data_IF_345661012830
#
_entry.id   IF_345661012830
#
_cell.length_a   1.000
_cell.length_b   1.000
_cell.length_c   1.000
_cell.angle_alpha   90.00
_cell.angle_beta   90.00
_cell.angle_gamma   90.00
#
_symmetry.space_group_name_H-M   'P 1'
#
loop_
_entity.id
_entity.type
_entity.pdbx_description
1 polymer ?
#
# COMPACT_ATOMS: atom_id res chain seq x y z
N UNK A 1 78.99 5.80 -11.25
CA UNK A 1 78.18 6.34 -11.59
C UNK A 1 77.16 5.03 -11.87
N UNK A 2 76.07 4.98 -10.62
CA UNK A 2 75.04 3.99 -10.69
C UNK A 2 73.67 4.01 -11.12
N UNK A 3 72.98 3.94 -12.15
CA UNK A 3 71.44 3.78 -12.50
C UNK A 3 70.65 3.26 -11.42
N UNK A 4 69.94 4.12 -10.85
CA UNK A 4 68.80 3.63 -9.98
C UNK A 4 67.56 3.51 -11.00
N UNK A 5 67.17 1.84 -10.68
CA UNK A 5 65.71 1.21 -11.34
C UNK A 5 64.98 1.82 -10.29
N UNK A 6 63.90 2.56 -10.71
CA UNK A 6 62.52 2.76 -9.72
C UNK A 6 61.66 1.74 -10.43
N UNK A 7 61.32 0.94 -9.62
CA UNK A 7 60.29 -0.50 -9.48
C UNK A 7 59.09 0.21 -8.79
N UNK A 8 58.23 0.76 -10.25
CA UNK A 8 56.51 1.36 -9.50
C UNK A 8 55.77 0.26 -9.38
N UNK A 9 55.26 -0.04 -7.78
CA UNK A 9 54.40 -0.52 -7.70
C UNK A 9 53.09 -0.66 -8.00
N UNK A 10 52.55 -1.30 -8.96
CA UNK A 10 51.06 -1.22 -9.35
C UNK A 10 50.20 -1.90 -8.78
N UNK A 11 49.25 -1.36 -7.56
CA UNK A 11 48.56 -1.88 -6.89
C UNK A 11 47.40 -2.48 -7.90
N UNK A 12 46.67 -3.70 -7.27
CA UNK A 12 46.00 -4.90 -8.28
C UNK A 12 44.38 -4.07 -8.49
N UNK A 13 44.05 -4.05 -9.89
CA UNK A 13 43.18 -3.52 -10.59
C UNK A 13 41.76 -4.34 -9.62
N UNK A 14 42.06 -5.15 -8.78
CA UNK A 14 40.77 -6.33 -8.35
C UNK A 14 39.79 -6.05 -7.40
N UNK A 15 40.42 -4.44 -6.32
CA UNK A 15 39.61 -4.38 -5.00
C UNK A 15 38.36 -3.44 -5.32
N UNK A 16 38.80 -2.45 -6.86
CA UNK A 16 37.41 -1.84 -7.19
C UNK A 16 36.31 -2.38 -7.62
N UNK A 17 36.57 -3.63 -8.27
CA UNK A 17 35.48 -4.85 -8.72
C UNK A 17 34.50 -4.98 -7.81
N UNK A 18 35.33 -5.45 -6.51
CA UNK A 18 34.51 -6.20 -5.68
C UNK A 18 34.02 -5.71 -4.75
N UNK A 19 34.08 -3.98 -4.21
CA UNK A 19 33.18 -3.14 -3.52
C UNK A 19 32.30 -2.36 -4.19
N UNK A 20 32.52 -2.31 -5.93
CA UNK A 20 31.13 -2.19 -6.72
C UNK A 20 29.88 -3.49 -6.89
N UNK A 21 30.51 -4.84 -6.92
CA UNK A 21 29.66 -5.66 -6.72
C UNK A 21 28.74 -6.09 -5.14
N UNK A 22 29.49 -5.42 -4.48
CA UNK A 22 29.55 -5.58 -3.17
C UNK A 22 28.07 -4.41 -2.67
N UNK A 23 28.30 -3.09 -3.28
CA UNK A 23 27.52 -2.27 -2.95
C UNK A 23 26.14 -2.59 -3.64
N UNK A 24 26.04 -3.09 -5.19
CA UNK A 24 25.21 -3.68 -5.57
C UNK A 24 24.08 -4.33 -4.97
N UNK A 25 24.98 -5.44 -4.44
CA UNK A 25 24.65 -6.53 -3.19
C UNK A 25 23.33 -5.78 -2.87
N UNK A 26 23.91 -5.16 -2.34
CA UNK A 26 23.61 -4.34 -0.59
C UNK A 26 22.46 -3.33 -1.18
N UNK A 27 22.01 -2.58 -2.35
CA UNK A 27 21.12 -1.85 -2.47
C UNK A 27 20.22 -2.63 -3.40
N UNK A 28 20.05 -4.04 -3.79
CA UNK A 28 19.14 -4.56 -4.43
C UNK A 28 18.01 -4.36 -3.49
N UNK A 29 16.55 -4.69 -4.60
CA UNK A 29 15.44 -4.68 -4.09
C UNK A 29 15.48 -6.30 -4.12
N UNK A 30 14.82 -6.22 -2.46
CA UNK A 30 14.16 -6.92 -1.80
C UNK A 30 12.82 -7.68 -1.32
N UNK A 31 12.26 -6.42 -1.36
CA UNK A 31 10.64 -6.27 -0.53
C UNK A 31 9.86 -5.18 -1.55
N UNK A 32 8.84 -5.38 -1.72
CA UNK A 32 8.09 -4.25 -2.45
C UNK A 32 6.57 -4.31 -1.63
N UNK A 33 6.54 -3.18 -1.49
CA UNK A 33 5.28 -2.83 -0.40
C UNK A 33 4.59 -2.14 -1.51
N UNK A 34 3.26 -2.76 -2.17
CA UNK A 34 1.82 -2.12 -2.40
C UNK A 34 1.27 -1.66 -2.28
N UNK A 35 0.39 -0.46 -2.36
CA UNK A 35 -1.29 0.03 -2.05
C UNK A 35 -1.99 -1.07 -2.73
N UNK A 36 -3.08 -0.82 -2.47
CA UNK A 36 -4.33 -2.06 -3.13
C UNK A 36 -5.50 -0.93 -4.64
N UNK A 37 -6.00 0.36 -3.88
CA UNK A 37 -7.09 0.92 -4.64
C UNK A 37 -6.34 2.37 -5.22
N UNK A 38 -6.44 1.92 -6.24
CA UNK A 38 -5.78 2.67 -7.38
C UNK A 38 -4.44 2.46 -7.75
N UNK A 39 -3.58 1.41 -6.87
CA UNK A 39 -2.75 0.55 -7.26
C UNK A 39 -3.04 -0.65 -8.09
N UNK A 40 -3.04 -1.50 -7.17
CA UNK A 40 -2.92 -2.85 -8.28
C UNK A 40 -4.31 -3.22 -8.41
N UNK A 41 -5.33 -2.29 -7.82
CA UNK A 41 -7.08 -2.57 -8.27
C UNK A 41 -7.47 -1.35 -8.45
N UNK A 42 -6.91 -0.86 -9.93
CA UNK A 42 -7.19 0.71 -10.44
C UNK A 42 -9.02 0.58 -10.60
N UNK A 43 -9.01 1.62 -9.73
CA UNK A 43 -10.62 2.57 -9.42
C UNK A 43 -10.45 4.30 -8.93
N UNK A 44 -11.61 4.65 -9.38
CA UNK A 44 -12.16 5.88 -9.05
C UNK A 44 -12.57 6.20 -7.47
N UNK A 45 -12.08 6.72 -6.62
CA UNK A 45 -11.86 6.56 -5.01
C UNK A 45 -13.51 7.01 -5.28
N UNK A 46 -13.90 8.31 -5.68
CA UNK A 46 -15.28 8.63 -5.36
C UNK A 46 -16.38 7.76 -6.09
N UNK A 47 -16.19 7.21 -7.18
CA UNK A 47 -17.18 6.31 -7.46
C UNK A 47 -17.21 5.22 -7.22
N UNK A 48 -16.28 4.81 -6.58
CA UNK A 48 -16.34 3.67 -5.41
C UNK A 48 -16.77 3.52 -4.26
N UNK A 49 -16.93 4.80 -3.72
CA UNK A 49 -17.35 5.50 -2.06
C UNK A 49 -19.06 5.41 -2.66
N UNK A 50 -19.46 6.00 -3.64
CA UNK A 50 -20.68 6.32 -4.04
C UNK A 50 -21.03 4.81 -4.62
N UNK A 51 -20.91 4.06 -4.73
CA UNK A 51 -21.32 2.58 -5.83
C UNK A 51 -21.76 2.16 -4.04
N UNK A 52 -20.62 1.49 -3.03
CA UNK A 52 -21.09 0.89 -2.29
C UNK A 52 -21.66 1.00 -0.69
N UNK A 53 -21.73 2.83 -0.48
CA UNK A 53 -22.23 3.36 0.70
C UNK A 53 -23.32 3.49 1.03
N UNK A 54 -24.27 3.65 -0.21
CA UNK A 54 -25.90 3.11 0.03
C UNK A 54 -25.90 1.95 -0.09
N UNK A 55 -25.06 1.15 -0.44
CA UNK A 55 -25.82 -0.71 -0.16
C UNK A 55 -25.57 -0.84 1.41
N UNK A 56 -24.35 -0.40 2.24
CA UNK A 56 -24.57 -0.24 3.29
C UNK A 56 -25.45 0.31 4.06
N UNK A 57 -26.08 1.49 4.09
CA UNK A 57 -26.80 2.39 4.37
C UNK A 57 -28.15 1.43 4.48
N UNK A 58 -28.49 0.37 3.81
CA UNK A 58 -29.59 -0.21 3.31
C UNK A 58 -29.41 -1.20 4.64
N UNK A 59 -28.62 -1.78 5.08
CA UNK A 59 -28.21 -2.81 6.13
C UNK A 59 -28.82 -2.40 7.09
N UNK A 60 -28.95 -0.56 7.40
CA UNK A 60 -28.64 -0.28 8.77
C UNK A 60 -30.44 0.42 8.97
N UNK A 61 -30.59 0.44 8.07
CA UNK A 61 -32.27 1.20 8.15
C UNK A 61 -33.01 0.34 9.23
N UNK A 62 -32.77 -1.32 9.90
CA UNK A 62 -33.70 -1.80 10.49
C UNK A 62 -32.72 -1.28 12.13
N UNK A 63 -31.79 -0.57 11.70
CA UNK A 63 -31.43 -0.14 13.34
C UNK A 63 -32.08 0.86 13.51
N UNK A 64 -32.99 1.68 12.68
CA UNK A 64 -33.36 3.20 12.68
C UNK A 64 -32.86 4.35 12.11
N UNK A 65 -31.06 3.80 12.15
CA UNK A 65 -30.55 4.71 11.28
C UNK A 65 -31.04 5.34 9.71
N UNK A 66 -30.94 6.73 9.96
CA UNK A 66 -31.36 7.58 8.28
C UNK A 66 -29.45 7.06 7.85
N UNK A 67 -30.24 6.88 6.18
CA UNK A 67 -28.94 6.56 5.43
C UNK A 67 -27.84 8.10 5.60
N UNK A 68 -28.28 9.14 5.49
CA UNK A 68 -27.42 9.85 5.44
C UNK A 68 -26.84 10.14 7.24
N UNK A 69 -27.15 9.79 7.94
CA UNK A 69 -26.87 9.85 9.21
C UNK A 69 -25.72 8.83 9.37
N UNK A 70 -26.33 7.56 8.70
CA UNK A 70 -24.69 6.48 9.00
C UNK A 70 -23.76 7.03 8.35
N UNK A 71 -23.79 7.56 6.72
CA UNK A 71 -22.84 7.62 6.38
C UNK A 71 -22.11 8.26 6.39
N UNK A 72 -22.53 9.51 7.50
CA UNK A 72 -22.40 10.63 8.12
C UNK A 72 -21.25 10.13 9.12
N UNK A 73 -21.72 9.01 10.21
CA UNK A 73 -21.38 8.36 11.25
C UNK A 73 -19.49 7.59 10.32
N UNK A 74 -19.94 6.91 9.62
CA UNK A 74 -18.54 5.85 8.92
C UNK A 74 -17.69 7.21 8.93
N UNK A 75 -17.62 8.45 8.21
CA UNK A 75 -16.73 9.25 7.62
C UNK A 75 -16.29 9.57 8.98
N UNK A 76 -16.83 9.73 10.46
CA UNK A 76 -16.04 9.94 11.66
C UNK A 76 -15.43 9.11 12.61
N UNK A 77 -16.01 7.85 11.88
CA UNK A 77 -15.15 6.53 11.79
C UNK A 77 -13.72 6.59 11.68
N UNK A 78 -14.08 6.77 10.14
CA UNK A 78 -12.93 6.93 9.34
C UNK A 78 -11.11 7.84 9.85
N UNK A 79 -12.10 8.72 9.84
CA UNK A 79 -11.77 10.29 10.71
C UNK A 79 -10.67 10.52 11.88
N UNK A 80 -11.35 9.30 12.89
CA UNK A 80 -11.26 8.43 14.13
C UNK A 80 -9.59 7.83 13.66
N UNK A 81 -9.96 6.77 13.05
CA UNK A 81 -8.56 5.74 12.60
C UNK A 81 -7.33 6.35 12.31
N UNK A 82 -7.46 7.79 11.08
CA UNK A 82 -6.52 8.45 10.44
C UNK A 82 -5.80 9.39 11.48
N UNK A 83 -6.59 9.79 12.40
CA UNK A 83 -6.10 10.37 13.75
C UNK A 83 -5.75 10.07 15.11
N UNK A 84 -5.80 8.18 14.80
CA UNK A 84 -5.31 6.93 15.51
C UNK A 84 -3.74 7.58 16.08
N UNK A 85 -3.48 7.51 17.56
CA UNK A 85 -2.14 7.78 18.24
C UNK A 85 -1.51 6.61 18.16
N UNK A 86 -2.17 5.08 17.62
CA UNK A 86 -1.42 4.30 18.02
C UNK A 86 -1.94 3.18 19.38
N UNK A 87 -2.37 4.18 20.08
CA UNK A 87 -2.92 3.65 21.62
C UNK A 87 -4.03 2.19 21.07
N UNK A 88 -4.43 2.40 20.15
CA UNK A 88 -5.61 1.06 20.15
C UNK A 88 -4.89 0.91 18.76
N UNK A 89 -5.62 -0.29 18.46
CA UNK A 89 -6.51 -1.07 16.54
C UNK A 89 -7.18 0.47 15.90
N UNK A 90 -6.94 0.45 14.88
CA UNK A 90 -7.93 1.18 13.66
C UNK A 90 -9.47 0.91 14.06
N UNK A 91 -9.40 -0.68 13.77
CA UNK A 91 -10.77 -1.33 14.10
C UNK A 91 -11.37 -0.67 15.56
N UNK A 92 -10.85 -0.37 16.56
CA UNK A 92 -11.10 -0.24 18.15
C UNK A 92 -11.31 1.41 18.30
N UNK A 93 -11.04 2.28 17.19
CA UNK A 93 -10.95 3.63 16.87
C UNK A 93 -12.18 3.82 16.43
N UNK A 94 -12.27 2.87 15.57
CA UNK A 94 -13.56 3.12 14.50
C UNK A 94 -14.53 3.10 15.30
N UNK A 95 -14.74 1.49 15.86
CA UNK A 95 -16.19 1.37 16.39
C UNK A 95 -15.99 1.91 17.84
N UNK A 96 -15.27 2.02 18.79
CA UNK A 96 -15.22 3.55 20.11
C UNK A 96 -15.82 4.45 19.06
N UNK A 97 -15.80 5.67 17.97
CA UNK A 97 -16.35 6.55 17.70
C UNK A 97 -17.66 6.49 16.92
N UNK A 98 -17.85 5.61 16.15
CA UNK A 98 -18.96 4.90 15.78
C UNK A 98 -20.26 4.72 17.15
N UNK A 99 -20.05 3.93 18.06
CA UNK A 99 -20.78 3.45 19.38
C UNK A 99 -21.40 4.66 19.85
N UNK A 100 -20.30 5.97 19.86
CA UNK A 100 -20.47 7.15 20.53
C UNK A 100 -21.60 8.04 20.08
N UNK A 101 -21.80 8.00 18.15
CA UNK A 101 -22.51 8.83 17.60
C UNK A 101 -23.74 8.14 17.67
N UNK A 102 -23.89 7.16 16.86
CA UNK A 102 -24.76 6.01 16.26
C UNK A 102 -25.54 5.58 17.51
N UNK A 103 -25.01 5.53 19.32
CA UNK A 103 -25.68 5.06 20.11
C UNK A 103 -25.85 3.40 19.86
N UNK A 104 -25.18 2.82 19.10
CA UNK A 104 -25.31 1.47 18.35
C UNK A 104 -24.53 0.88 19.26
N UNK A 105 -23.75 0.04 19.86
CA UNK A 105 -22.80 -1.16 20.40
C UNK A 105 -22.31 -2.18 18.69
N UNK A 106 -21.32 -2.09 19.11
CA UNK A 106 -20.55 -3.13 18.21
C UNK A 106 -21.14 -4.56 18.13
N UNK A 107 -21.38 -4.95 19.26
CA UNK A 107 -21.91 -6.33 19.34
C UNK A 107 -23.17 -6.32 18.99
N UNK A 108 -24.06 -5.47 18.61
CA UNK A 108 -25.28 -5.45 17.62
C UNK A 108 -25.08 -5.24 16.57
N UNK A 109 -23.98 -4.30 16.11
CA UNK A 109 -23.90 -4.10 14.42
C UNK A 109 -22.52 -4.67 13.80
N UNK A 110 -21.72 -5.13 14.20
CA UNK A 110 -20.16 -6.32 13.89
C UNK A 110 -20.94 -7.27 12.77
N UNK A 111 -21.57 -7.76 13.34
CA UNK A 111 -21.86 -8.85 12.29
C UNK A 111 -22.74 -8.76 11.14
N UNK A 112 -23.50 -7.68 11.13
CA UNK A 112 -24.34 -7.03 9.92
C UNK A 112 -23.36 -6.63 9.39
N UNK A 113 -22.37 -5.78 9.80
CA UNK A 113 -21.35 -5.07 8.94
C UNK A 113 -20.21 -6.38 8.37
N UNK A 114 -19.68 -7.17 8.71
CA UNK A 114 -19.28 -8.44 8.11
C UNK A 114 -19.93 -8.80 7.43
N UNK A 115 -21.29 -9.47 7.52
CA UNK A 115 -22.02 -10.13 6.61
C UNK A 115 -22.39 -9.07 5.33
N UNK A 116 -22.43 -7.61 5.03
CA UNK A 116 -22.76 -7.04 4.29
C UNK A 116 -20.87 -7.10 3.60
N UNK A 117 -19.51 -6.71 3.97
CA UNK A 117 -18.92 -6.46 3.24
C UNK A 117 -18.81 -8.69 2.56
N UNK A 118 -18.91 -9.38 3.13
CA UNK A 118 -18.84 -10.77 2.46
C UNK A 118 -20.02 -10.66 1.38
N UNK A 119 -20.99 -10.14 0.95
CA UNK A 119 -22.16 -10.34 0.43
C UNK A 119 -22.39 -9.04 -0.48
N UNK A 120 -22.86 -8.17 0.03
CA UNK A 120 -22.96 -6.83 -1.21
C UNK A 120 -22.32 -6.16 -1.47
N UNK A 121 -21.02 -6.21 -0.71
CA UNK A 121 -19.96 -5.44 -1.11
C UNK A 121 -19.39 -5.62 -2.03
N UNK A 122 -19.71 -6.72 -2.42
CA UNK A 122 -19.01 -7.72 -3.87
C UNK A 122 -19.65 -6.44 -5.36
N UNK A 123 -20.78 -6.41 -4.72
CA UNK A 123 -21.45 -5.20 -6.16
C UNK A 123 -20.43 -4.12 -6.75
N UNK A 124 -19.53 -3.68 -5.74
CA UNK A 124 -19.09 -2.13 -5.79
C UNK A 124 -17.63 -2.69 -6.78
N UNK A 125 -17.32 -4.41 -7.44
CA UNK A 125 -16.21 -4.54 -8.13
C UNK A 125 -16.69 -3.87 -9.77
N UNK A 126 -18.19 -3.50 -9.51
CA UNK A 126 -18.69 -2.44 -11.24
C UNK A 126 -17.83 -1.06 -11.20
N UNK A 127 -17.36 -0.92 -10.06
CA UNK A 127 -16.50 0.87 -9.98
C UNK A 127 -15.13 0.79 -9.98
N UNK A 128 -14.67 -0.68 -10.35
CA UNK A 128 -13.12 -0.99 -10.43
C UNK A 128 -13.42 -1.24 -12.14
N UNK A 129 -11.54 -1.28 -12.27
CA UNK A 129 -11.49 -1.57 -13.74
C UNK A 129 -10.05 -2.61 -13.92
N UNK A 130 -10.18 -4.23 -13.08
CA UNK A 130 -9.18 -5.04 -12.57
C UNK A 130 -8.15 -5.01 -14.06
N UNK A 131 -7.01 -4.59 -13.26
CA UNK A 131 -5.72 -4.72 -14.72
C UNK A 131 -4.76 -6.39 -14.34
N UNK A 132 -5.00 -7.05 -15.84
CA UNK A 132 -4.39 -8.50 -15.37
C UNK A 132 -2.30 -7.94 -14.96
N UNK A 133 -2.07 -7.03 -15.29
CA UNK A 133 -0.84 -6.50 -15.35
C UNK A 133 -0.35 -6.50 -14.13
N UNK A 134 -1.11 -5.78 -12.90
CA UNK A 134 -1.11 -6.22 -11.58
C UNK A 134 -0.89 -7.76 -10.93
N UNK A 135 -1.94 -8.75 -11.46
CA UNK A 135 -0.83 -9.77 -11.05
C UNK A 135 0.35 -10.05 -11.71
N UNK A 136 0.56 -10.15 -13.12
CA UNK A 136 2.00 -10.20 -13.72
C UNK A 136 2.60 -9.22 -12.88
N UNK A 137 2.89 -8.42 -12.42
CA UNK A 137 4.27 -7.54 -11.32
C UNK A 137 4.20 -8.70 -10.04
N UNK A 138 3.06 -8.90 -9.72
CA UNK A 138 3.33 -9.55 -8.19
C UNK A 138 3.83 -10.88 -8.30
N UNK A 139 3.36 -11.74 -9.52
CA UNK A 139 4.11 -12.64 -9.95
C UNK A 139 5.83 -13.04 -10.82
N UNK A 140 6.26 -11.79 -11.05
CA UNK A 140 7.43 -11.46 -11.65
C UNK A 140 8.17 -11.35 -10.07
N UNK A 141 8.03 -10.13 -9.49
CA UNK A 141 8.80 -10.65 -8.44
C UNK A 141 8.64 -11.63 -7.48
N UNK A 142 7.53 -12.44 -7.45
CA UNK A 142 7.97 -13.56 -5.60
C UNK A 142 8.81 -14.51 -7.08
N UNK A 143 8.84 -14.24 -8.74
CA UNK A 143 9.55 -15.49 -8.86
C UNK A 143 11.58 -15.60 -9.20
N UNK A 144 11.45 -13.92 -8.87
CA UNK A 144 13.12 -13.54 -8.73
C UNK A 144 13.45 -13.27 -6.71
N UNK A 145 12.14 -14.19 -6.50
CA UNK A 145 12.59 -14.13 -4.67
C UNK A 145 12.44 -12.89 -4.17
N UNK A 146 11.62 -11.68 -4.47
CA UNK A 146 11.37 -10.68 -4.44
C UNK A 146 10.22 -11.26 -2.91
N UNK A 147 10.54 -10.34 -1.88
CA UNK A 147 8.71 -10.52 -1.13
C UNK A 147 7.93 -9.43 -1.37
N UNK A 148 6.91 -9.38 -1.40
CA UNK A 148 5.24 -8.73 -1.27
C UNK A 148 4.98 -8.49 -0.33
N UNK A 149 4.45 -7.23 0.25
CA UNK A 149 3.54 -6.89 0.72
C UNK A 149 2.23 -5.91 0.26
N UNK A 150 1.29 -6.19 0.85
CA UNK A 150 0.08 -5.26 0.86
C UNK A 150 -0.09 -4.35 1.49
N UNK A 151 0.38 -3.04 1.89
CA UNK A 151 0.56 -1.94 2.65
C UNK A 151 -0.39 -0.94 2.57
N UNK A 152 -1.76 -1.32 2.34
CA UNK A 152 -3.33 -0.43 1.67
C UNK A 152 -3.87 0.15 3.04
N UNK A 153 -4.00 1.23 2.88
CA UNK A 153 -4.54 2.19 3.92
C UNK A 153 -5.34 1.39 4.95
N UNK A 154 -5.15 0.72 6.02
CA UNK A 154 -5.65 0.09 6.84
C UNK A 154 -7.11 0.44 7.87
N UNK A 155 -8.00 1.10 6.67
CA UNK A 155 -9.72 1.54 6.98
C UNK A 155 -10.42 0.58 6.81
N UNK A 156 -10.79 -0.93 6.26
CA UNK A 156 -11.40 -1.43 6.01
C UNK A 156 -11.01 -2.92 7.10
N UNK A 157 -12.13 -3.77 6.72
CA UNK A 157 -12.39 -4.74 7.37
C UNK A 157 -11.47 -5.97 6.78
N UNK A 158 -10.93 -6.98 7.23
CA UNK A 158 -10.14 -7.99 6.59
C UNK A 158 -11.03 -8.40 5.60
N UNK A 159 -12.01 -9.11 5.46
CA UNK A 159 -13.41 -9.58 4.89
C UNK A 159 -13.24 -8.21 3.45
N UNK A 160 -13.50 -7.20 3.54
CA UNK A 160 -13.42 -6.29 2.72
C UNK A 160 -11.99 -5.92 1.74
N UNK A 161 -11.29 -5.73 2.28
CA UNK A 161 -9.54 -6.39 1.78
C UNK A 161 -9.40 -7.05 0.96
N UNK A 162 -9.81 -8.77 1.09
CA UNK A 162 -9.67 -9.74 0.71
C UNK A 162 -10.23 -9.65 -0.55
N UNK A 163 -12.07 -9.32 -0.30
CA UNK A 163 -12.59 -9.27 -1.61
C UNK A 163 -11.76 -7.92 -2.89
N UNK A 164 -11.25 -7.24 -2.55
CA UNK A 164 -10.91 -6.09 -3.20
C UNK A 164 -9.58 -7.10 -3.99
N UNK A 165 -8.29 -7.65 -3.21
CA UNK A 165 -7.43 -8.49 -3.55
C UNK A 165 -8.16 -8.94 -4.72
N UNK A 166 -9.06 -10.14 -4.38
CA UNK A 166 -9.42 -11.13 -5.41
C UNK A 166 -10.05 -10.13 -6.31
N UNK A 167 -11.22 -9.27 -6.31
CA UNK A 167 -11.68 -8.29 -7.50
C UNK A 167 -9.82 -7.99 -8.46
N UNK A 168 -8.65 -7.61 -7.79
CA UNK A 168 -7.76 -7.15 -8.72
C UNK A 168 -7.24 -8.25 -9.65
N UNK A 169 -7.91 -9.52 -9.49
CA UNK A 169 -7.57 -11.18 -9.83
C UNK A 169 -6.23 -11.66 -8.97
N UNK A 170 -5.76 -11.01 -8.03
CA UNK A 170 -4.60 -11.35 -7.11
C UNK A 170 -5.37 -12.57 -6.13
N UNK A 171 -3.85 -13.18 -5.78
CA UNK A 171 -4.14 -14.10 -4.43
C UNK A 171 -3.35 -13.74 -3.28
N UNK A 172 -4.42 -13.56 -2.48
CA UNK A 172 -4.03 -12.81 -1.14
C UNK A 172 -2.45 -14.26 -0.55
N UNK A 173 -2.51 -15.19 -0.84
CA UNK A 173 -1.38 -16.09 0.02
C UNK A 173 -0.11 -15.31 -1.25
N UNK A 174 -0.17 -14.54 -2.26
CA UNK A 174 1.20 -13.69 -2.51
C UNK A 174 2.11 -12.63 -1.65
N UNK A 175 1.32 -12.38 -1.00
CA UNK A 175 1.77 -11.28 -0.05
C UNK A 175 1.96 -11.94 1.37
N UNK A 176 2.92 -11.78 2.26
CA UNK A 176 3.73 -11.66 3.21
C UNK A 176 3.06 -11.40 4.37
N UNK A 177 2.22 -10.26 3.94
CA UNK A 177 1.19 -9.16 4.76
C UNK A 177 0.10 -8.41 3.95
N UNK A 178 -1.05 -8.65 4.68
CA UNK A 178 -1.93 -7.72 3.99
C UNK A 178 -2.86 -6.77 5.08
N UNK A 179 -2.52 -5.13 5.25
CA UNK A 179 -3.06 -4.59 6.19
C UNK A 179 -4.11 -4.22 6.49
N UNK A 180 -4.73 -4.84 7.78
CA UNK A 180 -6.73 -3.89 7.91
C UNK A 180 -6.42 -3.81 9.16
N UNK A 181 -8.03 -3.18 9.60
CA UNK A 181 -8.20 -1.78 10.36
C UNK A 181 -8.33 -3.24 11.77
N UNK A 182 -8.30 -4.05 11.69
CA UNK A 182 -7.70 -5.05 13.10
C UNK A 182 -6.56 -5.27 13.58
N UNK A 183 -5.33 -4.85 12.84
CA UNK A 183 -4.42 -5.10 13.62
C UNK A 183 -3.27 -4.25 13.28
N UNK A 184 -3.41 -3.24 12.65
CA UNK A 184 -2.94 -1.50 12.25
C UNK A 184 -3.34 -1.08 13.35
N UNK A 185 -2.47 0.22 13.69
CA UNK A 185 -2.44 1.05 14.81
C UNK A 185 -2.29 2.96 14.30
N UNK A 186 -2.08 2.84 13.28
CA UNK A 186 -1.78 4.27 12.56
C UNK A 186 -2.84 3.71 10.94
N UNK A 187 -2.93 5.19 10.12
CA UNK A 187 -3.26 5.19 8.80
C UNK A 187 -2.04 5.89 7.84
N UNK A 188 -2.53 5.74 6.56
CA UNK A 188 -1.65 7.14 5.70
C UNK A 188 -2.33 8.39 5.95
N UNK A 189 -1.76 8.92 5.46
CA UNK A 189 -0.15 9.64 5.31
C UNK A 189 0.70 9.35 6.46
N UNK A 190 0.05 9.29 8.03
CA UNK A 190 0.85 8.97 8.90
C UNK A 190 2.00 8.08 8.38
N UNK A 191 3.50 8.83 8.75
CA UNK A 191 4.61 7.89 8.42
C UNK A 191 4.66 6.71 9.41
N UNK A 192 4.06 6.85 10.55
CA UNK A 192 4.34 5.93 11.45
C UNK A 192 3.55 4.24 11.10
N UNK A 193 2.99 4.27 10.24
CA UNK A 193 2.54 3.38 9.50
C UNK A 193 3.04 2.42 8.65
N UNK A 194 4.10 3.28 7.83
CA UNK A 194 4.70 2.54 7.21
C UNK A 194 5.30 2.09 8.36
N UNK A 195 6.34 2.82 9.03
CA UNK A 195 7.54 2.17 10.78
C UNK A 195 6.70 0.81 11.19
N UNK A 196 5.40 0.48 11.16
CA UNK A 196 4.53 -0.19 11.68
C UNK A 196 5.24 -1.25 10.81
N UNK A 197 4.96 -1.26 9.94
CA UNK A 197 4.83 -2.40 8.80
C UNK A 197 6.56 -2.77 8.89
N UNK A 198 7.27 -1.76 8.24
CA UNK A 198 8.73 -1.96 8.30
C UNK A 198 8.95 -3.12 9.67
N UNK A 199 9.15 -2.22 10.92
CA UNK A 199 9.08 -2.72 12.46
C UNK A 199 8.97 -4.19 12.38
N UNK A 200 7.28 -4.49 12.07
CA UNK A 200 6.86 -5.72 12.12
C UNK A 200 7.93 -6.78 11.48
N UNK A 201 8.22 -6.61 10.19
CA UNK A 201 8.87 -7.29 9.61
C UNK A 201 10.93 -7.76 9.07
N UNK A 202 10.79 -6.27 9.85
CA UNK A 202 12.49 -5.77 9.75
C UNK A 202 13.31 -5.37 8.73
N UNK A 203 12.28 -4.99 8.01
CA UNK A 203 12.62 -4.76 6.70
C UNK A 203 13.52 -3.18 6.34
N UNK A 204 14.46 -3.53 6.04
CA UNK A 204 15.93 -2.48 5.72
C UNK A 204 15.17 -1.53 4.23
N UNK A 205 15.45 -0.23 4.62
CA UNK A 205 14.42 0.62 3.92
C UNK A 205 15.57 0.75 2.66
N UNK A 206 16.64 0.76 2.18
CA UNK A 206 16.93 0.85 1.30
C UNK A 206 17.30 -1.17 -0.25
N UNK A 207 16.28 -1.56 0.99
CA UNK A 207 16.27 -2.98 0.46
C UNK A 207 14.74 -2.75 -0.20
N UNK A 208 14.07 -2.00 0.15
CA UNK A 208 12.20 -1.71 -0.32
C UNK A 208 12.01 -0.71 -1.49
N UNK A 209 11.19 -1.24 -1.70
CA UNK A 209 10.17 -0.51 -2.84
C UNK A 209 8.92 -0.14 -2.55
N UNK A 210 8.38 0.81 -2.77
CA UNK A 210 6.65 0.92 -2.36
C UNK A 210 6.70 1.76 -3.65
N UNK A 211 5.16 0.88 -4.38
CA UNK A 211 4.40 1.33 -5.68
C UNK A 211 3.30 2.01 -4.83
N UNK A 212 2.81 3.01 -5.63
CA UNK A 212 1.68 3.29 -4.94
C UNK A 212 0.71 4.16 -6.34
N UNK A 213 -0.34 4.91 -5.81
CA UNK A 213 -0.67 6.23 -6.99
C UNK A 213 -1.04 7.68 -6.18
N UNK A 214 -1.03 7.62 -4.79
CA UNK A 214 -1.33 8.62 -4.19
C UNK A 214 0.55 9.64 -3.81
N UNK A 215 0.09 10.27 -4.20
CA UNK A 215 0.92 11.16 -3.77
C UNK A 215 1.43 11.82 -2.30
N UNK A 216 0.32 12.06 -1.32
CA UNK A 216 0.07 12.50 -0.17
C UNK A 216 0.36 11.24 0.64
N UNK A 217 -0.27 10.22 0.28
CA UNK A 217 -0.39 8.95 0.98
C UNK A 217 0.47 7.92 1.03
N UNK A 218 1.14 7.33 -0.24
CA UNK A 218 1.79 6.55 -0.48
C UNK A 218 3.63 6.88 -0.54
N UNK A 219 3.92 8.46 -0.87
CA UNK A 219 5.15 9.02 -1.10
C UNK A 219 5.41 8.96 0.43
N UNK A 220 4.89 9.22 1.64
CA UNK A 220 5.24 9.53 2.65
C UNK A 220 6.05 8.19 3.13
N UNK A 221 6.13 7.52 2.74
CA UNK A 221 7.12 6.03 3.42
C UNK A 221 8.77 6.73 2.67
N UNK A 222 8.89 7.75 2.11
CA UNK A 222 10.39 8.41 1.56
C UNK A 222 10.63 9.26 2.91
N UNK A 223 9.98 9.50 3.82
CA UNK A 223 10.86 10.15 5.25
C UNK A 223 11.24 9.03 6.15
N UNK A 224 11.27 7.59 5.47
CA UNK A 224 11.98 6.33 6.09
C UNK A 224 13.48 5.83 5.40
N UNK A 225 13.49 6.68 4.23
CA UNK A 225 14.35 6.25 3.52
C UNK A 225 14.51 5.52 2.51
N UNK A 226 13.00 4.80 2.13
CA UNK A 226 12.34 4.12 1.20
C UNK A 226 12.30 4.54 -0.05
N UNK A 227 12.77 4.20 -1.23
CA UNK A 227 12.42 4.12 -2.63
C UNK A 227 11.19 4.03 -3.20
N UNK A 228 10.83 5.17 -4.34
CA UNK A 228 9.02 4.98 -4.69
C UNK A 228 8.94 4.80 -5.62
N UNK A 229 8.21 4.25 -6.10
CA UNK A 229 7.57 4.03 -7.75
C UNK A 229 6.42 4.43 -7.66
N UNK A 230 5.99 5.84 -8.29
CA UNK A 230 4.99 6.32 -8.60
C UNK A 230 4.04 5.83 -9.68
N UNK A 231 2.67 5.28 -9.48
CA UNK A 231 2.06 5.12 -10.75
C UNK A 231 1.15 6.32 -11.18
N UNK A 232 0.71 6.31 -12.46
CA UNK A 232 0.55 7.50 -13.20
C UNK A 232 -0.92 6.95 -14.33
N UNK A 233 -0.95 5.65 -13.79
CA UNK A 233 -2.46 5.47 -15.05
C UNK A 233 -4.05 6.11 -13.74
N UNK A 234 -3.75 5.77 -12.59
CA UNK A 234 -4.42 6.46 -11.63
C UNK A 234 -4.13 6.81 -10.41
N UNK A 235 -3.25 8.50 -11.32
CA UNK A 235 -2.62 9.25 -9.79
C UNK A 235 -3.36 10.04 -9.37
N UNK A 236 -3.75 9.55 -7.85
CA UNK A 236 -4.37 10.62 -7.09
C UNK A 236 -3.09 11.75 -6.36
N UNK A 237 -3.88 12.92 -6.26
CA UNK A 237 -2.86 14.02 -6.03
C UNK A 237 -3.85 14.96 -5.87
N UNK A 238 -4.13 15.31 -4.49
CA UNK A 238 -4.92 16.07 -3.84
C UNK A 238 -4.36 17.58 -3.64
N UNK A 239 -3.39 17.66 -3.60
CA UNK A 239 -2.71 18.84 -3.79
C UNK A 239 -2.65 19.39 -4.77
N UNK A 240 -2.58 18.54 -6.04
CA UNK A 240 -2.28 19.15 -7.44
C UNK A 240 -0.97 19.53 -7.69
N UNK A 241 0.09 19.15 -7.00
CA UNK A 241 1.48 19.15 -7.10
C UNK A 241 2.05 19.15 -8.68
N UNK A 242 2.78 19.86 -9.64
CA UNK A 242 3.23 19.42 -10.84
C UNK A 242 4.11 18.00 -10.76
N UNK A 243 3.69 17.48 -11.62
CA UNK A 243 4.23 16.05 -11.80
C UNK A 243 5.94 16.24 -12.03
N UNK A 244 6.42 17.20 -12.50
CA UNK A 244 7.48 17.12 -11.97
C UNK A 244 8.23 17.64 -10.98
N UNK A 245 7.13 18.43 -10.51
CA UNK A 245 7.94 18.67 -8.73
C UNK A 245 7.46 17.69 -7.49
N UNK A 246 6.83 16.45 -8.09
CA UNK A 246 6.48 15.26 -7.05
C UNK A 246 7.81 15.11 -6.92
N UNK A 247 8.18 14.48 -5.81
CA UNK A 247 9.21 13.51 -4.90
C UNK A 247 9.66 12.33 -4.81
N UNK A 248 10.08 11.86 -6.01
CA UNK A 248 10.31 10.19 -6.34
C UNK A 248 11.45 9.52 -6.76
N UNK A 249 11.64 8.07 -6.71
CA UNK A 249 12.24 7.86 -7.80
C UNK A 249 12.30 7.51 -8.70
N UNK A 250 11.27 7.04 -9.00
CA UNK A 250 10.73 5.96 -10.41
C UNK A 250 8.77 6.63 -10.68
N UNK A 251 8.49 6.73 -11.60
CA UNK A 251 7.30 7.07 -12.01
C UNK A 251 6.60 6.99 -13.32
N UNK A 252 5.51 6.13 -13.70
CA UNK A 252 5.49 5.64 -14.61
C UNK A 252 4.17 4.61 -14.66
N UNK A 253 3.42 4.10 -16.01
CA UNK A 253 2.23 3.34 -16.09
C UNK A 253 2.17 1.83 -15.05
N UNK A 254 0.99 1.34 -14.81
CA UNK A 254 1.64 -0.58 -14.48
C UNK A 254 2.26 -0.97 -15.53
N UNK A 255 2.32 -0.87 -17.07
CA UNK A 255 2.57 -1.54 -17.92
C UNK A 255 4.10 -1.52 -17.68
N UNK A 256 4.90 0.48 -17.51
CA UNK A 256 6.20 0.57 -17.62
C UNK A 256 7.10 -0.15 -16.17
N UNK A 257 5.98 -0.28 -15.31
CA UNK A 257 6.47 -0.80 -13.49
C UNK A 257 6.86 -2.03 -14.30
N UNK A 258 5.87 -3.08 -14.92
CA UNK A 258 6.23 -3.87 -15.44
C UNK A 258 7.40 -4.18 -16.03
N UNK A 259 7.68 -3.90 -17.18
CA UNK A 259 9.28 -3.50 -17.89
C UNK A 259 10.08 -2.95 -17.21
N UNK A 260 10.05 -1.82 -16.58
CA UNK A 260 10.69 -1.86 -15.41
C UNK A 260 12.07 -2.97 -14.64
N UNK A 261 10.63 -3.85 -13.77
CA UNK A 261 11.06 -5.15 -13.21
C UNK A 261 11.81 -5.77 -14.11
N UNK A 262 11.43 -6.23 -15.39
CA UNK A 262 12.16 -6.88 -16.12
C UNK A 262 13.28 -6.76 -16.66
N UNK A 263 13.59 -5.51 -16.95
CA UNK A 263 15.12 -4.77 -17.22
C UNK A 263 15.78 -4.96 -15.77
N UNK A 264 15.62 -4.42 -14.60
CA UNK A 264 15.90 -4.91 -13.70
C UNK A 264 16.28 -5.97 -13.12
N UNK A 265 16.09 -7.30 -13.32
CA UNK A 265 16.33 -8.57 -13.01
C UNK A 265 17.64 -8.91 -13.77
N UNK A 266 17.51 -8.19 -15.19
CA UNK A 266 18.18 -8.76 -16.56
C UNK A 266 19.46 -7.82 -15.71
N UNK A 267 19.73 -6.87 -15.41
CA UNK A 267 20.87 -6.36 -15.01
C UNK A 267 21.15 -6.40 -13.67
N UNK A 268 20.95 -7.22 -12.36
CA UNK A 268 21.15 -7.63 -10.97
C UNK A 268 21.41 -8.66 -10.94
#
# INVERSE_FOLDING_TARGET
>A
MGQKCLTGDFAPVTVISENRKDDRKRNMIKHVLFDLDGTLLPMDQNEFVKYYMPLLAKRFVKYGMEPKALIGTIWKGVEAMVLNDGSMTNEDAFWKCFEKISGLSRAEVEQETLDFYANEFNEAIASTKPNPRADQVVKLLKEHGVKVYLATNPIFPRVGTMNRIRWAGIDAEDFEVITTYETYHYCKPNPKYFQEVMEEFGLNPKECLMVGNDVQEDLTIRSLGVKTYLLTDTLENKKNIPLEEVETEYKGTMEELYEWFQSYFVHN
#
